data_IF_917568864362
#
_entry.id   IF_917568864362
#
_cell.length_a   1.000
_cell.length_b   1.000
_cell.length_c   1.000
_cell.angle_alpha   90.00
_cell.angle_beta   90.00
_cell.angle_gamma   90.00
#
_symmetry.space_group_name_H-M   'P 1'
#
loop_
_entity.id
_entity.type
_entity.pdbx_description
1 polymer ?
#
# COMPACT_ATOMS: atom_id res chain seq x y z
N UNK A 1 -22.47 37.33 -4.81
CA UNK A 1 -22.26 36.22 -5.77
C UNK A 1 -20.81 35.85 -5.16
N UNK A 2 -19.60 36.41 -4.32
CA UNK A 2 -18.51 35.92 -4.12
C UNK A 2 -18.56 34.76 -3.49
N UNK A 3 -19.42 34.12 -2.57
CA UNK A 3 -19.22 32.70 -1.59
C UNK A 3 -18.88 31.54 -2.20
N UNK A 4 -19.17 31.46 -3.67
CA UNK A 4 -18.96 30.39 -4.19
C UNK A 4 -17.04 29.98 -4.57
N UNK A 5 -16.59 31.01 -4.83
CA UNK A 5 -15.05 30.62 -5.23
C UNK A 5 -14.69 30.26 -4.16
N UNK A 6 -14.44 30.54 -2.73
CA UNK A 6 -13.34 30.58 -1.20
C UNK A 6 -13.94 29.21 -1.04
N UNK A 7 -14.88 28.56 -1.38
CA UNK A 7 -15.46 26.80 -0.70
C UNK A 7 -14.91 26.35 -1.91
N UNK A 8 -14.57 26.28 -2.88
CA UNK A 8 -14.18 25.64 -3.91
C UNK A 8 -12.47 25.01 -4.01
N UNK A 9 -12.03 26.78 -3.18
CA UNK A 9 -10.62 26.58 -3.32
C UNK A 9 -9.92 25.89 -2.12
N UNK A 10 -10.98 25.80 -0.95
CA UNK A 10 -10.58 25.10 0.64
C UNK A 10 -11.15 23.51 0.22
N UNK A 11 -12.32 23.01 -0.74
CA UNK A 11 -12.27 22.13 -1.06
C UNK A 11 -10.87 21.09 -1.64
N UNK A 12 -10.62 21.91 -2.68
CA UNK A 12 -9.41 21.55 -3.41
C UNK A 12 -8.23 21.48 -2.75
N UNK A 13 -7.75 22.07 -1.80
CA UNK A 13 -6.83 22.09 -0.79
C UNK A 13 -6.87 20.99 0.36
N UNK A 14 -8.21 20.65 0.48
CA UNK A 14 -8.14 19.43 2.00
C UNK A 14 -8.04 18.17 1.39
N UNK A 15 -8.69 18.26 0.08
CA UNK A 15 -8.35 16.98 -1.52
C UNK A 15 -6.82 16.54 -1.46
N UNK A 16 -6.31 18.28 -1.40
CA UNK A 16 -4.31 18.07 -2.28
C UNK A 16 -3.36 17.27 -0.81
N UNK A 17 -4.18 18.06 0.01
CA UNK A 17 -3.26 17.52 1.31
C UNK A 17 -4.01 16.11 1.99
N UNK A 18 -5.33 15.85 1.70
CA UNK A 18 -5.83 14.50 1.79
C UNK A 18 -4.50 13.44 1.14
N UNK A 19 -4.49 13.48 -0.07
CA UNK A 19 -3.71 12.67 -1.12
C UNK A 19 -2.21 12.54 -0.87
N UNK A 20 -1.81 13.83 -0.68
CA UNK A 20 -0.07 13.57 0.19
C UNK A 20 -0.02 13.32 1.49
N UNK A 21 -1.09 13.32 2.14
CA UNK A 21 -0.72 12.65 3.65
C UNK A 21 -0.76 10.99 3.10
N UNK A 22 -2.20 10.43 2.77
CA UNK A 22 -2.27 9.29 2.27
C UNK A 22 -0.74 8.76 1.53
N UNK A 23 -0.40 9.58 0.52
CA UNK A 23 1.06 8.43 0.03
C UNK A 23 1.79 8.90 0.72
N UNK A 24 2.18 9.50 1.74
CA UNK A 24 3.44 9.47 3.11
C UNK A 24 3.25 8.54 3.64
N UNK A 25 1.62 8.14 4.46
CA UNK A 25 1.40 6.87 5.10
C UNK A 25 1.77 5.54 3.91
N UNK A 26 1.57 5.25 3.05
CA UNK A 26 1.92 4.17 2.07
C UNK A 26 3.47 4.21 2.25
N UNK A 27 4.52 5.50 1.86
CA UNK A 27 5.71 5.80 1.51
C UNK A 27 6.21 5.12 3.36
N UNK A 28 5.83 5.01 4.42
CA UNK A 28 6.39 5.31 5.48
C UNK A 28 6.03 3.16 5.58
N UNK A 29 4.63 2.68 5.48
CA UNK A 29 4.38 1.54 5.78
C UNK A 29 5.21 0.64 4.83
N UNK A 30 5.06 0.91 3.51
CA UNK A 30 5.88 -0.04 2.71
C UNK A 30 7.15 -0.51 2.59
N UNK A 31 7.86 1.16 2.38
CA UNK A 31 8.90 1.71 2.49
C UNK A 31 9.98 0.83 3.57
N UNK A 32 9.45 1.09 4.73
CA UNK A 32 9.88 0.38 5.92
C UNK A 32 9.93 -0.68 6.37
N UNK A 33 8.93 -1.70 6.05
CA UNK A 33 8.36 -2.87 6.16
C UNK A 33 9.16 -3.46 4.60
N UNK A 34 9.71 -3.07 3.40
CA UNK A 34 10.36 -3.83 2.42
C UNK A 34 11.56 -3.22 3.06
N UNK A 35 12.26 -2.20 3.32
CA UNK A 35 13.19 -1.93 3.66
C UNK A 35 13.62 -2.71 4.73
N UNK A 36 13.17 -3.52 5.59
CA UNK A 36 13.68 -3.76 6.69
C UNK A 36 13.77 -5.60 6.15
N UNK A 37 13.01 -6.16 5.48
CA UNK A 37 12.93 -7.29 4.59
C UNK A 37 14.47 -7.45 4.11
N UNK A 38 14.76 -6.35 3.32
CA UNK A 38 16.02 -6.56 2.00
C UNK A 38 17.09 -6.14 3.04
N UNK A 39 17.16 -5.22 3.45
CA UNK A 39 18.52 -5.01 4.27
C UNK A 39 18.71 -5.42 5.93
N UNK A 40 17.79 -6.19 6.52
CA UNK A 40 18.16 -7.34 7.59
C UNK A 40 17.84 -8.84 7.44
N UNK A 41 17.66 -9.00 6.28
CA UNK A 41 17.92 -10.34 5.28
C UNK A 41 18.04 -11.51 6.20
N UNK A 42 18.85 -11.85 7.05
CA UNK A 42 19.64 -12.73 7.75
C UNK A 42 18.34 -12.85 9.36
N UNK A 43 17.83 -12.07 10.04
CA UNK A 43 17.34 -11.98 10.96
C UNK A 43 15.51 -11.99 10.51
N UNK A 44 15.03 -11.47 9.27
CA UNK A 44 14.24 -11.59 9.10
C UNK A 44 13.55 -12.88 8.43
N UNK A 45 14.51 -13.49 7.76
CA UNK A 45 14.40 -14.83 7.06
C UNK A 45 14.11 -15.63 8.14
N UNK A 46 15.31 -15.37 9.05
CA UNK A 46 14.85 -16.64 9.82
C UNK A 46 13.50 -16.70 10.36
N UNK A 47 12.86 -15.42 11.31
CA UNK A 47 11.90 -15.07 11.78
C UNK A 47 10.94 -16.01 10.93
N UNK A 48 10.85 -15.08 9.63
CA UNK A 48 9.55 -15.63 8.61
C UNK A 48 9.71 -17.41 8.36
N UNK A 49 10.75 -18.03 8.45
CA UNK A 49 10.71 -19.24 8.03
C UNK A 49 10.03 -20.15 9.59
N UNK A 50 10.35 -19.64 10.75
CA UNK A 50 9.62 -20.07 12.31
C UNK A 50 8.24 -19.89 11.92
N UNK A 51 8.33 -18.73 11.55
CA UNK A 51 6.27 -18.26 11.80
C UNK A 51 5.78 -19.30 10.58
N UNK A 52 6.23 -19.27 9.15
CA UNK A 52 5.28 -19.99 8.61
C UNK A 52 5.39 -21.83 8.54
N UNK A 53 6.32 -22.04 9.54
CA UNK A 53 6.79 -23.49 9.93
C UNK A 53 5.96 -24.23 9.77
N UNK A 54 4.60 -24.07 10.46
CA UNK A 54 3.18 -25.01 10.82
C UNK A 54 2.39 -24.88 10.01
N UNK A 55 3.00 -24.16 8.93
CA UNK A 55 1.31 -23.82 7.88
C UNK A 55 1.70 -24.67 6.54
N UNK A 56 1.21 -24.31 5.63
CA UNK A 56 2.07 -25.27 4.06
C UNK A 56 2.88 -24.70 3.27
N UNK A 57 2.98 -23.55 3.46
CA UNK A 57 4.15 -22.44 3.26
C UNK A 57 5.73 -22.86 3.18
N UNK A 58 5.62 -23.42 4.55
CA UNK A 58 7.07 -24.10 4.79
C UNK A 58 7.28 -25.55 3.87
N UNK A 59 6.39 -25.97 3.37
CA UNK A 59 6.73 -27.14 2.28
C UNK A 59 7.06 -26.87 0.83
N UNK A 60 6.43 -25.34 0.23
CA UNK A 60 6.25 -25.27 -0.90
C UNK A 60 7.91 -24.46 -1.19
N UNK A 61 8.36 -24.94 -2.90
CA UNK A 61 9.81 -24.73 -2.98
C UNK A 61 9.62 -22.77 -3.95
N UNK A 62 10.26 -22.28 -2.94
CA UNK A 62 10.99 -21.00 -3.36
C UNK A 62 10.10 -19.74 -2.51
N UNK A 63 9.26 -20.74 -1.04
CA UNK A 63 8.59 -19.15 0.02
C UNK A 63 9.26 -18.13 0.24
N UNK A 64 11.23 -18.68 0.11
CA UNK A 64 12.14 -17.49 0.82
C UNK A 64 12.19 -16.87 -0.47
N UNK A 65 12.42 -16.95 -1.45
CA UNK A 65 12.50 -15.77 -2.65
C UNK A 65 10.87 -15.47 -2.77
N UNK A 66 9.26 -16.16 -2.30
CA UNK A 66 8.01 -14.76 -2.09
C UNK A 66 8.26 -13.76 -1.30
N UNK A 67 9.02 -14.34 0.05
CA UNK A 67 9.57 -13.33 1.09
C UNK A 67 10.30 -12.25 0.54
N UNK A 68 11.22 -12.48 -0.28
CA UNK A 68 11.83 -11.54 -0.56
C UNK A 68 10.98 -10.56 -2.26
N UNK A 69 10.07 -11.39 -3.00
CA UNK A 69 10.07 -10.87 -3.98
C UNK A 69 8.98 -9.53 -3.63
N UNK A 70 8.08 -9.71 -2.33
CA UNK A 70 7.33 -9.11 -1.75
C UNK A 70 7.84 -7.61 -0.99
N UNK A 71 9.30 -8.06 -0.54
CA UNK A 71 9.81 -6.87 0.03
C UNK A 71 10.42 -5.99 -1.35
N UNK A 72 10.71 -7.08 -1.86
CA UNK A 72 11.07 -5.82 -3.42
C UNK A 72 9.97 -5.19 -3.62
N UNK A 73 8.54 -5.66 -3.93
CA UNK A 73 7.47 -5.04 -4.21
C UNK A 73 7.13 -3.91 -3.33
N UNK A 74 7.21 -3.78 -2.08
CA UNK A 74 6.76 -3.14 -1.20
C UNK A 74 8.23 -1.76 -1.32
N UNK A 75 9.04 -2.24 -1.77
CA UNK A 75 10.16 -0.83 -2.21
C UNK A 75 9.73 -0.23 -3.61
N UNK A 76 9.22 -0.83 -4.47
CA UNK A 76 8.72 -0.44 -5.78
C UNK A 76 7.79 0.34 -5.37
N UNK A 77 6.35 -0.53 -4.74
CA UNK A 77 5.61 0.56 -4.85
C UNK A 77 6.04 2.38 -3.69
N UNK A 78 6.78 2.43 -2.46
CA UNK A 78 7.20 3.50 -1.84
C UNK A 78 7.41 4.34 -3.06
N UNK A 79 8.69 3.30 -3.76
CA UNK A 79 8.96 4.27 -4.87
C UNK A 79 8.09 5.08 -5.94
N UNK A 80 7.50 4.53 -6.31
CA UNK A 80 6.09 5.03 -7.57
C UNK A 80 5.29 6.52 -6.43
N UNK A 81 5.11 5.75 -5.32
CA UNK A 81 4.50 7.04 -4.00
C UNK A 81 5.23 8.04 -4.17
N UNK A 82 6.34 8.15 -3.97
CA UNK A 82 7.91 9.03 -3.72
C UNK A 82 7.33 10.07 -5.20
N UNK A 83 7.81 9.33 -6.33
CA UNK A 83 7.83 9.61 -7.58
C UNK A 83 6.72 10.50 -8.24
N UNK A 84 5.55 9.76 -7.57
CA UNK A 84 3.94 10.69 -7.81
C UNK A 84 4.06 11.84 -6.86
N UNK A 85 4.58 12.05 -5.58
CA UNK A 85 4.69 13.33 -4.89
C UNK A 85 5.54 14.10 -6.06
N UNK A 86 7.07 14.08 -5.88
CA UNK A 86 7.87 14.71 -7.05
C UNK A 86 7.28 15.29 -8.02
N UNK A 87 5.92 14.52 -9.09
CA UNK A 87 5.88 14.89 -10.50
C UNK A 87 4.57 15.51 -9.74
N UNK A 88 4.16 15.82 -9.00
CA UNK A 88 3.19 16.59 -8.10
C UNK A 88 1.69 16.34 -8.66
N UNK A 89 1.27 14.66 -8.95
CA UNK A 89 0.45 14.08 -9.04
C UNK A 89 -0.70 13.68 -8.67
N UNK A 90 -0.80 14.47 -6.89
CA UNK A 90 -1.93 15.21 -6.36
C UNK A 90 -2.30 16.38 -6.52
N UNK A 91 -1.73 17.13 -7.71
CA UNK A 91 -2.65 17.95 -7.99
C UNK A 91 -3.67 17.68 -9.39
N UNK A 92 -4.83 18.54 -9.93
CA UNK A 92 -5.79 17.73 -10.59
C UNK A 92 -5.27 17.96 -12.19
N UNK A 93 -4.13 18.81 -12.39
CA UNK A 93 -3.53 19.09 -13.70
C UNK A 93 -2.57 18.27 -14.40
N UNK A 94 -2.42 17.38 -13.77
CA UNK A 94 -0.93 16.17 -13.94
C UNK A 94 -1.79 14.74 -14.21
N UNK A 95 -1.31 13.92 -14.87
CA UNK A 95 -1.50 12.77 -15.30
C UNK A 95 -1.18 11.75 -13.77
N UNK A 96 -2.23 11.17 -13.43
CA UNK A 96 -2.12 10.49 -12.18
C UNK A 96 -1.33 8.91 -12.44
N UNK A 97 -0.24 9.05 -13.26
CA UNK A 97 0.24 7.60 -13.68
C UNK A 97 0.79 6.41 -12.85
N UNK A 98 1.49 7.58 -11.87
CA UNK A 98 2.48 6.40 -10.88
C UNK A 98 1.36 6.61 -9.74
N UNK A 99 1.19 7.61 -9.32
CA UNK A 99 0.34 7.16 -8.28
C UNK A 99 -1.23 5.87 -8.70
N UNK A 100 -1.72 5.85 -9.46
CA UNK A 100 -2.50 4.70 -9.99
C UNK A 100 -2.15 3.12 -9.33
N UNK A 101 -0.66 3.54 -10.43
CA UNK A 101 0.64 2.17 -10.41
C UNK A 101 1.06 2.41 -8.80
N UNK A 102 1.06 2.61 -8.08
CA UNK A 102 1.47 2.43 -6.52
C UNK A 102 0.04 2.39 -5.79
N UNK A 103 -0.69 2.76 -6.28
CA UNK A 103 -2.05 1.95 -5.41
C UNK A 103 -2.51 0.51 -5.67
N UNK A 104 -2.43 0.73 -7.33
CA UNK A 104 -2.90 -0.92 -7.63
C UNK A 104 -1.49 -2.14 -7.07
N UNK A 105 -0.01 -1.70 -6.83
CA UNK A 105 0.44 -2.38 -6.40
C UNK A 105 0.65 -2.46 -4.93
N UNK A 106 0.16 -1.26 -4.26
CA UNK A 106 -0.16 -1.71 -3.21
C UNK A 106 -1.59 -2.62 -2.59
N UNK A 107 -2.42 -2.50 -3.12
CA UNK A 107 -3.46 -3.41 -3.01
C UNK A 107 -3.34 -4.98 -3.16
N UNK A 108 -2.11 -5.31 -4.25
CA UNK A 108 -1.43 -6.48 -4.61
C UNK A 108 -0.59 -6.97 -3.37
N UNK A 109 0.42 -5.87 -2.49
CA UNK A 109 1.06 -6.25 -1.73
C UNK A 109 0.47 -6.36 -0.69
N UNK A 110 -1.20 -5.88 -0.66
CA UNK A 110 -1.78 -5.98 1.18
C UNK A 110 -2.84 -7.42 0.84
N UNK A 111 -3.21 -8.01 -0.15
CA UNK A 111 -3.91 -9.16 -0.36
C UNK A 111 -2.33 -10.37 -0.01
N UNK A 112 -1.24 -10.03 -0.62
CA UNK A 112 -0.35 -11.02 -0.64
C UNK A 112 -0.10 -11.12 1.21
N UNK A 113 0.05 -10.31 1.94
CA UNK A 113 0.06 -10.23 3.46
C UNK A 113 -0.74 -10.34 4.04
N UNK A 114 -2.04 -10.02 3.91
CA UNK A 114 -3.29 -10.42 4.29
C UNK A 114 -3.62 -11.93 4.49
N UNK A 115 -3.42 -12.63 3.20
CA UNK A 115 -3.27 -14.21 3.06
C UNK A 115 -2.38 -14.88 3.59
N UNK A 116 -0.87 -14.14 4.12
CA UNK A 116 0.03 -14.59 4.67
C UNK A 116 -0.23 -14.32 6.28
N UNK A 117 -1.26 -13.26 6.60
CA UNK A 117 -1.51 -13.41 7.96
C UNK A 117 -2.58 -13.98 8.08
N UNK A 118 -3.66 -14.62 7.66
CA UNK A 118 -4.33 -15.21 7.74
C UNK A 118 -3.84 -16.45 7.54
N UNK A 119 -3.02 -17.22 7.26
CA UNK A 119 -2.60 -18.74 7.07
C UNK A 119 -1.91 -18.36 8.83
N UNK A 120 -0.94 -17.54 9.47
CA UNK A 120 -0.99 -17.62 10.53
C UNK A 120 -1.76 -17.60 11.74
N UNK A 121 -3.16 -16.29 11.81
CA UNK A 121 -4.06 -16.76 12.16
C UNK A 121 -4.51 -17.93 12.66
N UNK A 122 -4.87 -19.21 11.60
CA UNK A 122 -5.11 -20.22 11.48
C UNK A 122 -4.53 -21.27 12.72
N UNK A 123 -3.26 -20.92 13.02
CA UNK A 123 -2.15 -21.93 13.81
C UNK A 123 -1.97 -20.77 15.10
N UNK A 124 -2.25 -20.03 15.04
CA UNK A 124 -1.95 -18.98 16.36
C UNK A 124 -3.14 -18.64 17.12
N UNK A 125 -4.97 -19.26 16.70
CA UNK A 125 -5.88 -18.08 16.71
C UNK A 125 -5.78 -16.85 17.08
N UNK A 126 -5.09 -16.36 16.88
CA UNK A 126 -5.04 -14.77 16.67
C UNK A 126 -5.63 -14.01 15.12
N UNK A 127 -6.79 -13.98 14.88
CA UNK A 127 -7.81 -13.70 13.74
C UNK A 127 -7.69 -11.41 13.90
N UNK A 128 -7.01 -10.79 14.70
CA UNK A 128 -6.90 -9.32 14.84
C UNK A 128 -6.33 -9.11 13.65
N UNK A 129 -5.13 -9.27 13.21
CA UNK A 129 -4.39 -8.56 12.23
C UNK A 129 -4.63 -9.12 11.05
N UNK A 130 -5.81 -9.94 10.40
CA UNK A 130 -6.02 -10.45 9.83
C UNK A 130 -7.36 -9.15 8.96
N UNK A 131 -8.26 -8.88 10.33
CA UNK A 131 -9.42 -7.79 9.97
C UNK A 131 -8.55 -6.71 9.92
N UNK A 132 -7.72 -5.84 10.16
CA UNK A 132 -6.50 -5.25 10.06
C UNK A 132 -6.32 -4.85 8.41
N UNK A 133 -5.87 -5.68 7.86
CA UNK A 133 -5.39 -5.72 6.62
C UNK A 133 -6.24 -5.92 5.74
N UNK A 134 -7.16 -6.01 5.74
CA UNK A 134 -8.67 -6.50 5.37
C UNK A 134 -9.23 -5.16 5.35
N UNK A 135 -8.76 -4.32 6.21
CA UNK A 135 -9.37 -2.69 6.67
C UNK A 135 -8.48 -2.10 5.95
N UNK A 136 -6.68 -2.38 5.94
CA UNK A 136 -6.29 -1.02 5.14
C UNK A 136 -6.27 -1.57 3.29
N UNK A 137 -6.79 -2.59 2.74
CA UNK A 137 -6.75 -2.93 1.55
C UNK A 137 -8.08 -1.97 1.32
N UNK A 138 -9.23 -2.41 2.21
CA UNK A 138 -10.68 -1.31 1.56
C UNK A 138 -10.09 0.04 1.60
N UNK A 139 -9.87 0.80 2.20
CA UNK A 139 -9.39 1.91 2.37
C UNK A 139 -8.22 2.31 1.21
N UNK A 140 -7.28 1.65 1.18
CA UNK A 140 -6.95 1.65 -0.25
C UNK A 140 -7.55 1.76 -1.58
N UNK A 141 -8.53 0.57 -1.33
CA UNK A 141 -9.27 0.46 -2.49
C UNK A 141 -10.27 2.01 -2.84
N UNK A 142 -10.78 2.31 -1.51
CA UNK A 142 -11.38 3.45 -1.66
C UNK A 142 -11.20 5.10 -2.30
N UNK A 143 -10.11 4.69 -1.92
CA UNK A 143 -9.03 6.14 -2.03
C UNK A 143 -8.62 5.94 -3.28
N UNK A 144 -8.00 4.74 -3.65
CA UNK A 144 -8.17 4.37 -5.80
C UNK A 144 -8.99 4.79 -6.40
N UNK A 145 -10.51 4.33 -5.73
CA UNK A 145 -11.46 4.40 -6.49
C UNK A 145 -11.75 6.36 -6.36
N UNK A 146 -11.85 6.68 -5.65
CA UNK A 146 -12.16 7.96 -5.22
C UNK A 146 -11.40 9.02 -6.14
N UNK A 147 -9.91 8.99 -7.04
CA UNK A 147 -8.92 9.41 -7.54
C UNK A 147 -9.59 9.09 -8.66
N UNK A 148 -9.78 8.28 -8.84
CA UNK A 148 -10.00 7.43 -10.51
C UNK A 148 -11.37 7.93 -11.00
N UNK A 149 -12.73 8.17 -9.86
CA UNK A 149 -13.50 8.41 -10.78
C UNK A 149 -13.64 10.47 -10.57
N UNK A 150 -12.75 10.79 -10.22
CA UNK A 150 -12.46 12.84 -10.08
C UNK A 150 -11.75 12.83 -11.59
N UNK A 151 -11.10 11.50 -12.58
CA UNK A 151 -10.85 12.05 -13.88
C UNK A 151 -11.50 11.50 -14.74
N UNK A 152 -13.13 11.13 -14.61
CA UNK A 152 -13.91 10.85 -15.87
C UNK A 152 -15.10 12.01 -15.30
N UNK A 153 -14.39 13.58 -16.20
CA UNK A 153 -15.12 14.70 -16.46
C UNK A 153 -15.12 14.38 -18.01
N UNK A 154 -16.38 14.15 -18.51
CA UNK A 154 -16.40 14.30 -19.81
C UNK A 154 -16.86 15.79 -19.82
N UNK A 155 -15.62 16.19 -20.85
CA UNK A 155 -15.96 17.39 -21.90
C UNK A 155 -17.07 17.17 -22.64
#
# INVERSE_FOLDING_TARGET
MAKKSSAESYDSLVRRLGLVSIQIVFIYTLGLSGAVKLLNWHNVMAKYIDMFNPTFVSHFPGTVVAIYATGGLEIVAALLFIASIVRREFLDDVDRVFLNFAFLLALIIFAILGFGLKLLAEYNNNHAATFQMFGYTLLTFIAWRAIMYTHRRPI
#
